data_IF_034786726654
#
_entry.id   IF_034786726654
#
_cell.length_a   1.000
_cell.length_b   1.000
_cell.length_c   1.000
_cell.angle_alpha   90.00
_cell.angle_beta   90.00
_cell.angle_gamma   90.00
#
_symmetry.space_group_name_H-M   'P 1'
#
loop_
_entity.id
_entity.type
_entity.pdbx_description
1 polymer ?
#
# COMPACT_ATOMS: atom_id res chain seq x y z
N UNK A 1 -10.06 14.25 -7.29
CA UNK A 1 -9.15 12.81 -7.51
C UNK A 1 -8.08 12.81 -6.72
N UNK A 2 -7.84 12.31 -5.58
CA UNK A 2 -6.80 12.37 -4.78
C UNK A 2 -6.50 11.22 -4.67
N UNK A 3 -6.48 9.83 -5.78
CA UNK A 3 -5.41 8.82 -5.98
C UNK A 3 -4.28 9.62 -6.35
N UNK A 4 -2.62 8.83 -5.80
CA UNK A 4 -1.86 9.44 -5.75
C UNK A 4 -1.50 8.80 -7.51
N UNK A 5 -0.47 10.07 -8.14
CA UNK A 5 -0.44 9.70 -9.37
C UNK A 5 0.71 8.35 -9.59
N UNK A 6 1.37 7.95 -8.48
CA UNK A 6 2.57 6.62 -8.99
C UNK A 6 1.27 5.56 -8.68
N UNK A 7 0.59 5.38 -7.43
CA UNK A 7 -0.35 4.38 -7.78
C UNK A 7 -0.88 4.11 -8.82
N UNK A 8 -1.19 5.12 -9.84
CA UNK A 8 -1.98 5.09 -11.20
C UNK A 8 -1.72 4.34 -12.09
N UNK A 9 0.03 4.46 -11.89
CA UNK A 9 0.93 4.24 -12.82
C UNK A 9 1.21 2.64 -12.56
N UNK A 10 1.14 2.25 -11.40
CA UNK A 10 1.10 0.51 -11.25
C UNK A 10 -0.17 -0.02 -11.51
N UNK A 11 -1.20 0.51 -11.71
CA UNK A 11 -2.44 -0.02 -12.22
C UNK A 11 -2.37 0.09 -13.91
N UNK A 12 -2.30 0.90 -14.48
CA UNK A 12 -1.88 1.41 -15.88
C UNK A 12 -1.22 0.10 -16.26
N UNK A 13 -0.08 -0.19 -15.40
CA UNK A 13 1.42 -0.89 -15.40
C UNK A 13 0.90 -2.90 -15.52
N UNK A 14 -0.71 -2.82 -14.65
CA UNK A 14 -0.81 -4.17 -14.36
C UNK A 14 -0.08 -4.77 -13.27
N UNK A 15 0.39 -4.27 -12.48
CA UNK A 15 0.90 -4.14 -11.14
C UNK A 15 0.21 -4.09 -10.13
N UNK A 16 -0.96 -3.44 -10.38
CA UNK A 16 -1.95 -3.44 -9.21
C UNK A 16 -3.00 -3.17 -9.44
N UNK A 17 -4.07 -4.10 -8.93
CA UNK A 17 -5.12 -4.72 -9.53
C UNK A 17 -6.56 -5.04 -8.43
N UNK A 18 -7.68 -3.84 -9.17
CA UNK A 18 -8.77 -3.59 -8.07
C UNK A 18 -9.53 -4.93 -8.08
N UNK A 19 -9.77 -5.89 -6.63
CA UNK A 19 -10.70 -6.98 -6.24
C UNK A 19 -12.23 -6.52 -6.18
N UNK A 20 -12.64 -5.27 -6.17
CA UNK A 20 -13.79 -4.70 -5.72
C UNK A 20 -13.90 -4.42 -4.42
N UNK A 21 -13.18 -5.46 -3.25
CA UNK A 21 -12.46 -4.75 -1.79
C UNK A 21 -11.14 -4.86 -1.65
N UNK A 22 -10.14 -5.11 -2.49
CA UNK A 22 -8.80 -4.44 -2.16
C UNK A 22 -7.67 -4.60 -3.41
N UNK A 23 -6.22 -4.34 -3.45
CA UNK A 23 -5.67 -4.39 -4.38
C UNK A 23 -4.97 -5.39 -4.09
N UNK A 24 -4.72 -6.50 -5.51
CA UNK A 24 -3.41 -7.19 -5.97
C UNK A 24 -2.58 -6.86 -6.29
N UNK A 25 -1.68 -6.68 -5.34
CA UNK A 25 -0.26 -5.46 -5.78
C UNK A 25 0.73 -6.20 -4.91
N UNK A 26 2.09 -5.75 -5.43
CA UNK A 26 3.34 -6.17 -4.72
C UNK A 26 3.48 -4.71 -3.27
N UNK A 27 3.66 -5.11 -2.28
CA UNK A 27 3.43 -3.94 -0.93
C UNK A 27 4.45 -3.36 -1.12
N UNK A 28 5.58 -3.40 -1.14
CA UNK A 28 7.01 -2.66 -1.31
C UNK A 28 6.21 -1.61 -2.80
N UNK A 29 6.28 -2.07 -3.78
CA UNK A 29 6.17 -1.22 -4.84
C UNK A 29 4.88 0.15 -4.34
N UNK A 30 3.81 -1.12 -3.40
CA UNK A 30 2.68 0.64 -3.35
C UNK A 30 2.87 1.32 -2.45
N UNK A 31 4.07 0.98 -1.87
CA UNK A 31 4.89 1.74 -0.61
C UNK A 31 5.94 3.11 -1.40
N UNK A 32 6.27 2.62 -2.73
CA UNK A 32 7.69 3.27 -2.98
C UNK A 32 6.77 4.17 -3.49
N UNK A 33 5.76 3.41 -4.15
CA UNK A 33 4.61 4.61 -5.16
C UNK A 33 4.44 5.88 -4.17
N UNK A 34 4.11 5.45 -2.82
CA UNK A 34 3.25 6.47 -2.09
C UNK A 34 4.73 7.59 -1.41
N UNK A 35 5.46 7.14 -1.62
CA UNK A 35 6.90 7.69 -0.85
C UNK A 35 7.31 8.51 -2.13
N UNK A 36 7.25 8.33 -3.47
CA UNK A 36 7.47 8.72 -4.70
C UNK A 36 6.27 10.03 -4.69
N UNK A 37 5.34 10.00 -4.08
CA UNK A 37 4.08 10.89 -4.21
C UNK A 37 4.09 12.13 -2.82
N UNK A 38 5.69 11.79 -2.23
CA UNK A 38 5.87 12.46 -0.74
C UNK A 38 5.45 12.33 0.58
N UNK A 39 4.65 11.03 0.56
CA UNK A 39 4.48 10.50 1.82
C UNK A 39 5.98 9.55 2.26
N UNK A 40 6.43 10.24 3.65
CA UNK A 40 7.37 9.96 4.60
C UNK A 40 6.88 9.19 5.81
N UNK A 41 7.59 7.39 5.26
CA UNK A 41 7.26 6.88 6.13
C UNK A 41 7.17 7.32 8.05
N UNK A 42 6.21 7.08 8.48
CA UNK A 42 6.30 7.33 9.71
C UNK A 42 6.40 5.66 10.40
N UNK A 43 5.81 5.05 10.41
CA UNK A 43 5.79 4.03 10.90
C UNK A 43 5.40 2.47 9.83
N UNK A 44 6.28 1.29 10.45
CA UNK A 44 6.26 0.42 9.38
C UNK A 44 6.61 -1.04 10.48
N UNK A 45 5.35 -2.28 10.39
CA UNK A 45 5.49 -3.28 10.70
C UNK A 45 5.59 -4.09 10.04
N UNK A 46 5.77 -5.35 10.10
CA UNK A 46 5.92 -6.45 9.36
C UNK A 46 5.34 -7.48 10.07
N UNK A 47 4.60 -8.00 9.99
CA UNK A 47 4.01 -9.48 10.28
C UNK A 47 4.15 -10.67 9.66
N UNK A 48 4.82 -11.91 10.37
CA UNK A 48 5.57 -12.85 10.46
C UNK A 48 5.20 -13.96 10.48
N UNK A 49 4.90 -15.20 9.73
CA UNK A 49 4.11 -16.43 10.18
C UNK A 49 5.34 -16.98 11.36
N UNK A 50 4.87 -17.64 12.13
CA UNK A 50 5.13 -18.12 13.39
C UNK A 50 6.47 -19.27 13.24
N UNK A 51 6.00 -19.96 12.07
CA UNK A 51 6.06 -21.19 11.77
C UNK A 51 7.89 -21.07 10.53
N UNK A 52 7.52 -20.31 10.36
CA UNK A 52 8.76 -20.25 8.93
C UNK A 52 9.28 -18.82 8.49
N UNK A 53 8.69 -18.02 9.67
CA UNK A 53 9.31 -16.38 9.66
C UNK A 53 9.50 -15.84 8.84
N UNK A 54 8.34 -16.48 6.93
CA UNK A 54 8.70 -15.56 6.16
C UNK A 54 7.05 -14.09 6.55
N UNK A 55 7.01 -13.29 6.05
CA UNK A 55 6.68 -12.24 6.10
C UNK A 55 4.72 -12.33 5.39
N UNK A 56 4.27 -12.27 6.39
CA UNK A 56 2.73 -12.73 6.12
C UNK A 56 1.86 -11.51 5.65
N UNK A 57 2.19 -10.31 6.46
CA UNK A 57 1.54 -9.30 5.83
C UNK A 57 2.44 -7.84 6.39
N UNK A 58 1.37 -7.15 6.98
CA UNK A 58 2.15 -5.83 7.51
C UNK A 58 1.41 -4.24 7.31
N UNK A 59 1.92 -3.32 7.96
CA UNK A 59 0.91 -2.40 8.07
C UNK A 59 2.46 -1.13 7.52
N UNK A 60 2.27 -0.18 6.77
CA UNK A 60 2.61 1.17 7.02
C UNK A 60 1.84 2.33 7.11
N UNK A 61 2.32 3.18 7.12
CA UNK A 61 1.82 4.70 7.43
C UNK A 61 3.38 5.89 6.71
N UNK A 62 2.51 6.57 6.23
CA UNK A 62 3.24 7.76 5.96
C UNK A 62 2.67 9.05 6.01
N UNK A 63 3.43 10.28 5.79
CA UNK A 63 2.83 11.52 6.13
C UNK A 63 3.39 12.32 5.35
N UNK A 64 2.60 12.98 4.02
CA UNK A 64 2.89 14.41 3.77
C UNK A 64 3.52 15.36 3.88
N UNK A 65 4.13 15.93 4.16
CA UNK A 65 4.73 17.03 5.21
C UNK A 65 4.08 18.91 4.46
N UNK A 66 4.17 18.35 3.01
CA UNK A 66 3.74 19.74 2.78
C UNK A 66 2.06 19.89 2.44
N UNK A 67 1.34 18.87 2.55
CA UNK A 67 -0.27 18.89 2.42
C UNK A 67 -0.85 18.36 3.95
N UNK A 68 -0.20 18.08 4.91
CA UNK A 68 -0.55 17.27 6.08
C UNK A 68 -1.37 15.83 5.40
N UNK A 69 -1.16 14.91 4.69
CA UNK A 69 -2.24 14.09 4.35
C UNK A 69 -1.34 12.97 4.72
N UNK A 70 -2.11 12.06 5.31
CA UNK A 70 -1.68 10.45 6.06
C UNK A 70 -2.30 9.80 4.81
N UNK A 71 -1.02 8.72 4.31
CA UNK A 71 -1.39 7.52 3.51
C UNK A 71 -1.27 6.00 4.56
N UNK A 72 -2.60 5.33 4.45
CA UNK A 72 -2.02 4.21 5.31
C UNK A 72 -1.88 3.08 3.87
N UNK A 73 -1.11 2.02 4.43
CA UNK A 73 -1.36 0.84 3.56
C UNK A 73 -1.46 -0.46 4.44
N UNK A 74 -2.05 -1.36 4.70
CA UNK A 74 -2.26 -2.64 5.49
C UNK A 74 -2.13 -3.85 3.87
N UNK A 75 -1.27 -4.94 4.73
CA UNK A 75 -1.55 -5.66 3.56
C UNK A 75 -1.44 -7.46 4.20
N UNK A 76 -1.91 -8.41 3.46
CA UNK A 76 -1.80 -9.69 4.05
C UNK A 76 -1.58 -10.27 2.80
N UNK A 77 -0.15 -11.03 2.80
CA UNK A 77 0.87 -12.32 2.20
C UNK A 77 -0.12 -13.84 1.57
N UNK A 78 -0.16 -13.59 0.46
CA UNK A 78 -0.31 -15.23 0.61
C UNK A 78 0.73 -15.93 -0.45
N UNK A 79 1.10 -17.47 -0.42
CA UNK A 79 2.21 -17.70 -1.50
C UNK A 79 2.05 -17.19 -3.02
N UNK A 80 1.02 -17.11 -3.64
CA UNK A 80 0.60 -16.47 -5.10
C UNK A 80 0.78 -14.71 -5.08
N UNK A 81 -0.39 -14.23 -4.02
CA UNK A 81 -0.31 -12.72 -4.09
C UNK A 81 -0.41 -12.24 -3.01
N UNK A 82 -0.28 -11.20 -3.06
CA UNK A 82 -0.59 -10.00 -1.83
C UNK A 82 -2.07 -8.99 -1.84
N UNK A 83 -2.79 -8.93 -0.96
CA UNK A 83 -3.95 -8.21 -0.85
C UNK A 83 -3.41 -6.77 0.35
N UNK A 84 -3.36 -5.67 -0.79
CA UNK A 84 -3.50 -3.99 -0.11
C UNK A 84 -4.61 -3.69 -0.09
N UNK A 85 -4.82 -2.73 1.02
CA UNK A 85 -5.45 -1.92 1.63
C UNK A 85 -5.17 -0.50 1.62
N UNK A 86 -5.17 0.46 0.81
CA UNK A 86 -4.89 1.83 0.81
C UNK A 86 -5.48 2.82 1.10
N UNK A 87 -5.73 3.50 2.04
CA UNK A 87 -6.11 4.93 2.63
C UNK A 87 -5.98 5.83 2.55
N UNK A 88 -5.89 6.83 2.02
CA UNK A 88 -5.46 8.46 2.36
C UNK A 88 -6.37 9.36 2.80
N UNK A 89 -6.08 10.25 4.27
CA UNK A 89 -6.71 10.65 4.73
C UNK A 89 -8.15 10.33 5.48
N UNK A 90 -7.85 8.71 5.71
CA UNK A 90 -9.26 7.96 5.86
C UNK A 90 -10.00 7.43 4.75
N UNK A 91 -10.06 7.75 3.58
CA UNK A 91 -10.69 7.57 2.74
C UNK A 91 -9.70 6.61 2.14
N UNK A 92 -11.04 5.13 1.46
CA UNK A 92 -9.93 3.96 0.35
C UNK A 92 -9.60 4.52 -0.46
N UNK A 93 -8.46 4.36 -1.57
CA UNK A 93 -8.26 4.22 -2.62
C UNK A 93 -8.97 3.04 -3.64
N UNK A 94 -10.06 3.27 -4.08
CA UNK A 94 -10.31 2.30 -5.19
C UNK A 94 -10.21 2.21 -6.13
N UNK A 95 -10.59 1.50 -7.12
CA UNK A 95 -10.24 0.99 -8.74
C UNK A 95 -11.38 1.78 -9.77
#
# INVERSE_FOLDING_TARGET
MNGSDRLLELCRGGRMQWTGHGWIAEPEEVVDALARDGFQECKREVARNPVDHRPAGGVWQGLNNQTGAVASAVWVKSPDQSLVFIEINGRQVAG
#
